data_IF_939699419748
#
_entry.id   IF_939699419748
#
_cell.length_a   1.000
_cell.length_b   1.000
_cell.length_c   1.000
_cell.angle_alpha   90.00
_cell.angle_beta   90.00
_cell.angle_gamma   90.00
#
_symmetry.space_group_name_H-M   'P 1'
#
loop_
_entity.id
_entity.type
_entity.pdbx_description
1 polymer ?
#
# COMPACT_ATOMS: atom_id res chain seq x y z
N UNK A 1 32.36 -2.19 -18.62
CA UNK A 1 32.22 -3.21 -19.34
C UNK A 1 30.65 -3.38 -19.60
N UNK A 2 30.23 -2.89 -20.40
CA UNK A 2 28.52 -2.57 -20.62
C UNK A 2 27.89 -3.78 -20.39
N UNK A 3 27.12 -3.93 -19.65
CA UNK A 3 26.16 -4.35 -19.09
C UNK A 3 25.29 -5.05 -20.41
N UNK A 4 24.82 -6.26 -21.12
CA UNK A 4 24.11 -6.74 -22.07
C UNK A 4 22.56 -6.37 -21.78
N UNK A 5 21.66 -5.83 -22.18
CA UNK A 5 20.36 -5.90 -22.08
C UNK A 5 19.34 -7.10 -21.18
N UNK A 6 19.88 -8.64 -21.54
CA UNK A 6 19.41 -9.85 -20.76
C UNK A 6 19.96 -9.58 -19.17
N UNK A 7 21.43 -9.46 -18.75
CA UNK A 7 21.97 -9.14 -17.58
C UNK A 7 21.45 -7.88 -16.90
N UNK A 8 20.80 -6.69 -17.66
CA UNK A 8 20.43 -5.91 -16.57
C UNK A 8 19.01 -6.05 -16.18
N UNK A 9 17.88 -6.55 -17.16
CA UNK A 9 16.65 -7.17 -17.21
C UNK A 9 17.08 -8.30 -15.59
N UNK A 10 17.94 -9.19 -15.80
CA UNK A 10 18.47 -10.03 -14.57
C UNK A 10 18.46 -9.34 -13.28
N UNK A 11 19.35 -8.45 -13.21
CA UNK A 11 19.63 -7.69 -12.51
C UNK A 11 19.16 -6.77 -11.38
N UNK A 12 17.87 -6.47 -12.31
CA UNK A 12 16.75 -5.54 -11.81
C UNK A 12 15.94 -5.89 -11.81
N UNK A 13 15.08 -7.48 -12.13
CA UNK A 13 14.37 -8.16 -11.31
C UNK A 13 14.77 -8.49 -9.87
N UNK A 14 16.46 -8.88 -9.70
CA UNK A 14 16.30 -9.53 -8.40
C UNK A 14 16.47 -8.10 -7.50
N UNK A 15 16.59 -6.84 -7.80
CA UNK A 15 17.08 -5.77 -6.55
C UNK A 15 15.32 -5.36 -6.80
N UNK A 16 14.52 -5.55 -7.47
CA UNK A 16 13.06 -5.23 -7.36
C UNK A 16 12.81 -5.69 -6.06
N UNK A 17 12.60 -7.56 -6.44
CA UNK A 17 11.99 -8.82 -5.81
C UNK A 17 12.25 -8.29 -4.17
N UNK A 18 14.04 -8.16 -4.55
CA UNK A 18 14.67 -7.78 -2.84
C UNK A 18 14.41 -6.39 -2.33
N UNK A 19 14.32 -5.76 -3.09
CA UNK A 19 13.94 -4.51 -2.50
C UNK A 19 12.42 -4.00 -1.57
N UNK A 20 11.61 -4.98 -2.22
CA UNK A 20 9.80 -5.19 -2.17
C UNK A 20 10.17 -5.72 -0.95
N UNK A 21 10.40 -7.17 -0.57
CA UNK A 21 10.88 -8.32 0.65
C UNK A 21 11.31 -7.08 2.10
N UNK A 22 12.32 -6.41 1.21
CA UNK A 22 12.91 -5.28 1.83
C UNK A 22 12.10 -4.54 2.92
N UNK A 23 11.73 -3.64 2.10
CA UNK A 23 10.15 -2.33 2.37
C UNK A 23 9.46 -3.41 3.15
N UNK A 24 8.34 -4.34 2.92
CA UNK A 24 7.45 -4.67 3.48
C UNK A 24 8.15 -5.84 4.83
N UNK A 25 9.41 -5.95 5.07
CA UNK A 25 9.73 -6.38 6.37
C UNK A 25 10.11 -5.19 7.19
N UNK A 26 10.43 -4.26 6.65
CA UNK A 26 10.80 -2.90 7.82
C UNK A 26 9.41 -1.79 8.02
N UNK A 27 8.64 -2.20 7.06
CA UNK A 27 7.58 -1.50 7.50
C UNK A 27 6.58 -2.14 8.21
N UNK A 28 6.15 -3.44 8.07
CA UNK A 28 6.00 -4.32 9.38
C UNK A 28 5.99 -4.04 10.67
N UNK A 29 7.53 -3.72 11.07
CA UNK A 29 8.30 -3.27 11.73
C UNK A 29 7.36 -1.98 12.51
N UNK A 30 6.88 -1.24 11.90
CA UNK A 30 6.76 0.12 12.11
C UNK A 30 5.69 0.04 13.04
N UNK A 31 5.86 0.58 14.67
CA UNK A 31 4.04 0.77 15.19
C UNK A 31 4.10 1.91 16.08
N UNK A 32 2.74 2.67 15.46
CA UNK A 32 2.70 3.67 16.04
C UNK A 32 1.63 3.65 17.50
N UNK A 33 1.64 3.77 18.93
CA UNK A 33 0.43 3.60 19.94
C UNK A 33 0.19 2.03 19.63
N UNK A 34 0.61 1.18 18.75
CA UNK A 34 0.47 -0.67 18.98
C UNK A 34 -0.52 -0.62 17.29
N UNK A 35 -0.35 1.01 16.38
CA UNK A 35 -0.94 0.40 15.21
C UNK A 35 0.40 0.72 14.44
N UNK A 36 -0.21 -0.35 13.37
CA UNK A 36 0.76 -0.59 12.06
C UNK A 36 0.70 0.67 11.03
N UNK A 37 1.76 0.83 10.04
CA UNK A 37 1.49 1.86 9.46
C UNK A 37 0.42 1.91 8.38
N UNK A 38 -0.43 0.62 8.19
CA UNK A 38 -1.55 0.55 7.01
C UNK A 38 -2.19 1.16 7.54
N UNK A 39 -2.62 1.40 9.11
CA UNK A 39 -3.46 1.58 9.89
C UNK A 39 -3.79 3.28 9.87
N UNK A 40 -2.48 3.94 9.66
CA UNK A 40 -2.86 5.30 9.44
C UNK A 40 -3.18 5.52 8.49
N UNK A 41 -2.85 4.80 7.08
CA UNK A 41 -2.99 5.03 6.21
C UNK A 41 -4.47 4.97 5.73
N UNK A 42 -5.42 3.80 6.38
CA UNK A 42 -6.43 4.22 7.08
C UNK A 42 -7.67 5.24 7.43
N UNK A 43 -6.96 5.88 8.36
CA UNK A 43 -7.48 6.96 8.95
C UNK A 43 -7.29 7.98 8.38
N UNK A 44 -6.14 8.18 7.85
CA UNK A 44 -5.67 9.33 6.63
C UNK A 44 -7.22 9.48 5.94
N UNK A 45 -7.12 8.24 4.90
CA UNK A 45 -8.22 8.17 3.98
C UNK A 45 -9.54 8.62 4.52
N UNK A 46 -9.74 8.02 5.25
CA UNK A 46 -11.21 8.47 5.84
C UNK A 46 -11.43 10.13 6.07
N UNK A 47 -9.99 10.70 7.06
CA UNK A 47 -10.13 12.41 6.82
C UNK A 47 -9.99 12.74 5.74
N UNK A 48 -9.75 12.00 4.68
CA UNK A 48 -9.66 12.64 3.45
C UNK A 48 -10.73 12.80 2.48
N UNK A 49 -11.51 11.45 2.56
CA UNK A 49 -12.80 11.44 1.59
C UNK A 49 -14.00 11.43 2.85
N UNK A 50 -13.97 10.92 4.30
CA UNK A 50 -15.67 10.69 4.91
C UNK A 50 -15.36 9.04 5.18
N UNK A 51 -16.38 8.88 5.50
CA UNK A 51 -16.34 7.28 6.06
C UNK A 51 -16.19 6.34 4.49
N UNK A 52 -15.69 4.85 4.65
CA UNK A 52 -15.27 4.40 3.70
C UNK A 52 -15.31 3.07 3.78
N UNK A 53 -16.36 2.55 2.37
CA UNK A 53 -16.16 0.94 2.71
C UNK A 53 -14.96 0.27 2.86
N UNK A 54 -14.83 -1.10 3.48
CA UNK A 54 -14.14 -1.64 3.89
C UNK A 54 -13.44 -2.44 2.29
N UNK A 55 -14.34 -2.70 1.85
CA UNK A 55 -13.48 -3.21 0.15
C UNK A 55 -13.46 -2.31 -0.93
N UNK A 56 -13.53 -1.16 -0.77
CA UNK A 56 -12.92 0.42 -1.16
C UNK A 56 -11.45 0.81 -0.75
N UNK A 57 -11.72 0.69 0.50
CA UNK A 57 -10.20 0.63 1.58
C UNK A 57 -9.22 -0.72 1.00
N UNK A 58 -9.25 -1.99 0.53
CA UNK A 58 -8.72 -2.97 0.48
C UNK A 58 -8.43 -2.92 -0.74
N UNK A 59 -9.43 -2.46 -1.92
CA UNK A 59 -8.91 -2.23 -3.03
C UNK A 59 -7.91 -1.26 -3.48
N UNK A 60 -8.35 -0.15 -2.39
CA UNK A 60 -7.25 1.56 -2.66
C UNK A 60 -5.75 1.09 -1.99
N UNK A 61 -5.93 0.66 -1.20
CA UNK A 61 -4.75 0.20 -0.71
C UNK A 61 -3.65 -1.29 -0.93
N UNK A 62 -4.10 -2.04 -2.12
CA UNK A 62 -3.45 -2.63 -2.27
C UNK A 62 -3.15 -4.36 -1.34
N UNK A 63 -4.55 -4.27 0.18
CA UNK A 63 -4.61 -5.17 0.93
C UNK A 63 -5.86 -6.40 0.54
N UNK A 64 -5.29 -7.55 0.67
CA UNK A 64 -6.44 -8.42 1.14
C UNK A 64 -7.67 -8.17 1.95
N UNK A 65 -9.34 -8.76 1.74
CA UNK A 65 -9.90 -9.01 2.85
C UNK A 65 -9.97 -8.99 4.18
N UNK A 66 -8.81 -10.19 4.20
CA UNK A 66 -8.42 -10.47 5.51
C UNK A 66 -7.68 -9.07 6.19
N UNK A 67 -6.89 -8.77 5.34
CA UNK A 67 -5.54 -7.85 5.92
C UNK A 67 -6.41 -6.96 6.11
N UNK A 68 -7.46 -6.35 5.24
CA UNK A 68 -7.96 -5.18 6.02
C UNK A 68 -9.07 -5.31 7.14
N UNK A 69 -9.44 -6.14 7.01
CA UNK A 69 -10.26 -6.56 8.00
C UNK A 69 -9.90 -6.39 9.58
N UNK A 70 -8.67 -7.22 9.81
CA UNK A 70 -7.57 -7.13 11.06
C UNK A 70 -6.92 -6.29 11.35
N UNK A 71 -6.85 -4.94 10.41
CA UNK A 71 -6.38 -3.69 10.01
C UNK A 71 -7.65 -3.02 11.40
N UNK A 72 -9.04 -3.12 10.35
CA UNK A 72 -9.91 -2.18 10.88
C UNK A 72 -10.57 -2.49 12.44
N UNK A 73 -10.02 -4.06 12.72
CA UNK A 73 -10.57 -4.56 13.90
C UNK A 73 -9.30 -4.29 15.10
N UNK A 74 -8.20 -3.90 14.86
CA UNK A 74 -7.16 -3.33 15.59
C UNK A 74 -7.61 -2.02 15.45
N UNK A 75 -8.12 -1.13 14.72
CA UNK A 75 -8.30 0.39 14.97
C UNK A 75 -9.56 0.78 16.14
N UNK A 76 -10.87 -0.45 15.98
CA UNK A 76 -11.76 -0.47 16.49
C UNK A 76 -11.77 -0.85 17.47
N UNK A 77 -10.38 -1.63 18.31
CA UNK A 77 -10.10 -2.26 19.59
C UNK A 77 -9.01 -0.78 20.19
N UNK A 78 -8.67 0.02 19.32
CA UNK A 78 -7.94 1.06 20.30
C UNK A 78 -8.82 2.32 20.31
N UNK A 79 -10.38 2.27 19.94
CA UNK A 79 -11.06 3.28 19.81
C UNK A 79 -11.10 4.53 19.05
N UNK A 80 -9.80 4.05 17.56
CA UNK A 80 -9.45 5.26 16.56
C UNK A 80 -10.24 5.22 15.83
N UNK A 81 -11.22 3.96 15.12
CA UNK A 81 -12.29 4.14 14.19
C UNK A 81 -13.70 3.19 14.66
N UNK A 82 -14.96 3.43 13.82
CA UNK A 82 -16.08 2.51 14.37
C UNK A 82 -16.64 2.47 13.13
N UNK A 83 -17.22 0.50 13.05
CA UNK A 83 -17.87 0.38 11.75
C UNK A 83 -19.06 1.34 11.92
N UNK A 84 -20.16 1.28 10.91
CA UNK A 84 -21.38 2.73 10.72
C UNK A 84 -21.66 1.02 9.78
N UNK A 85 -23.18 0.74 10.29
CA UNK A 85 -24.18 0.18 8.96
C UNK A 85 -24.47 1.00 8.09
N UNK A 86 -24.30 1.03 6.59
CA UNK A 86 -24.73 2.14 5.62
C UNK A 86 -26.69 2.21 5.93
N UNK A 87 -27.23 3.26 5.96
CA UNK A 87 -28.80 2.89 6.30
C UNK A 87 -29.44 2.67 5.46
N UNK A 88 -29.18 3.06 3.96
CA UNK A 88 -29.74 2.59 2.60
C UNK A 88 -30.32 0.81 2.31
N UNK A 89 -28.78 0.70 2.68
CA UNK A 89 -28.23 -0.89 2.47
C UNK A 89 -26.99 -1.29 4.12
N UNK A 90 -27.55 -1.68 4.51
CA UNK A 90 -27.23 -2.74 5.76
C UNK A 90 -26.68 -3.53 5.59
N UNK A 91 -26.31 -4.43 4.16
CA UNK A 91 -25.48 -5.16 3.53
C UNK A 91 -23.88 -4.09 3.51
N UNK A 92 -23.65 -3.06 3.65
CA UNK A 92 -22.16 -2.19 3.36
C UNK A 92 -22.20 -1.81 4.97
N UNK A 93 -21.04 -1.88 5.22
CA UNK A 93 -20.46 -1.34 6.04
C UNK A 93 -19.46 -0.73 5.92
N UNK A 94 -19.19 0.51 6.58
CA UNK A 94 -18.57 1.95 6.57
C UNK A 94 -17.63 1.71 7.56
N UNK A 95 -16.94 2.19 7.45
CA UNK A 95 -15.48 2.76 8.38
C UNK A 95 -15.68 3.96 8.47
N UNK A 96 -15.63 4.32 9.63
CA UNK A 96 -15.34 5.84 10.27
C UNK A 96 -14.73 6.37 10.98
N UNK A 97 -14.08 7.39 11.04
CA UNK A 97 -13.08 8.04 12.32
C UNK A 97 -13.50 8.55 13.48
N UNK A 98 -12.90 7.97 14.60
CA UNK A 98 -13.60 8.94 15.97
C UNK A 98 -12.58 9.80 16.27
N UNK A 99 -13.10 10.68 17.25
CA UNK A 99 -12.52 11.86 17.69
C UNK A 99 -11.13 11.91 18.43
N UNK A 100 -11.15 10.35 19.29
CA UNK A 100 -9.61 10.16 19.31
C UNK A 100 -8.69 9.41 18.30
N UNK A 101 -9.39 9.05 17.01
CA UNK A 101 -8.55 8.38 15.81
C UNK A 101 -8.26 9.88 15.39
N UNK A 102 -8.52 11.15 15.42
CA UNK A 102 -8.63 12.34 14.79
C UNK A 102 -7.23 12.88 15.76
N UNK A 103 -7.43 12.85 17.00
CA UNK A 103 -6.28 12.81 17.93
C UNK A 103 -4.80 12.44 17.83
N UNK A 104 -5.21 11.19 17.49
CA UNK A 104 -3.96 10.50 17.19
C UNK A 104 -3.21 10.58 16.04
N UNK A 105 -4.43 10.83 14.99
CA UNK A 105 -3.67 11.19 13.78
C UNK A 105 -2.50 12.20 13.89
N UNK A 106 -3.43 13.83 14.31
CA UNK A 106 -2.93 14.73 14.39
C UNK A 106 -1.70 14.79 15.14
N UNK A 107 -1.63 14.01 16.59
CA UNK A 107 0.33 13.76 17.18
C UNK A 107 0.86 13.44 16.46
N UNK A 108 0.53 12.26 15.45
CA UNK A 108 1.45 11.38 14.65
C UNK A 108 1.69 12.04 13.25
N UNK A 109 1.18 13.28 13.06
CA UNK A 109 0.87 13.73 11.59
C UNK A 109 2.43 13.95 10.60
N UNK A 110 3.83 14.15 11.66
CA UNK A 110 4.94 14.22 11.38
C UNK A 110 5.41 12.75 10.82
N UNK A 111 4.93 11.76 11.27
CA UNK A 111 5.52 10.23 11.42
C UNK A 111 5.58 9.71 9.23
N UNK A 112 4.52 9.82 8.64
CA UNK A 112 4.47 9.64 7.57
C UNK A 112 5.49 11.02 6.61
N UNK A 113 5.87 11.58 7.19
CA UNK A 113 6.76 12.51 6.55
C UNK A 113 8.61 12.12 6.70
N UNK A 114 8.58 11.38 7.96
CA UNK A 114 9.42 10.69 8.74
C UNK A 114 9.92 10.38 7.84
N UNK A 115 8.59 8.91 7.45
CA UNK A 115 9.06 7.58 6.87
C UNK A 115 9.66 7.98 5.37
N UNK A 116 9.04 8.87 4.68
CA UNK A 116 8.90 9.19 3.62
C UNK A 116 10.96 9.65 3.19
N UNK A 117 11.01 10.51 4.28
CA UNK A 117 12.56 11.57 4.22
C UNK A 117 13.09 10.27 4.65
N UNK A 118 13.43 9.28 5.51
CA UNK A 118 14.51 8.03 5.57
C UNK A 118 14.51 7.13 3.89
N UNK A 119 13.06 6.90 4.38
CA UNK A 119 13.07 6.46 2.84
C UNK A 119 14.07 6.42 1.30
N UNK A 120 13.18 7.76 1.22
CA UNK A 120 14.35 8.39 0.13
C UNK A 120 15.46 9.55 0.30
N UNK A 121 16.17 9.01 1.76
CA UNK A 121 17.64 10.14 2.35
C UNK A 121 18.85 9.84 1.26
N UNK A 122 19.06 11.36 0.48
CA UNK A 122 20.06 11.17 -0.44
C UNK A 122 19.88 11.14 -1.43
N UNK A 123 18.25 11.48 -2.24
CA UNK A 123 18.04 11.29 -3.86
C UNK A 123 17.61 12.65 -4.08
N UNK A 124 18.16 12.99 -4.82
CA UNK A 124 18.29 14.43 -5.52
C UNK A 124 16.77 14.40 -5.78
N UNK A 125 16.07 16.09 -6.50
CA UNK A 125 15.14 15.69 -7.02
C UNK A 125 14.95 15.00 -8.47
N UNK A 126 16.25 15.44 -9.28
CA UNK A 126 16.07 14.17 -10.24
C UNK A 126 15.75 12.92 -10.55
N UNK A 127 16.30 12.74 -9.54
CA UNK A 127 16.48 10.90 -9.77
C UNK A 127 14.86 10.71 -9.18
N UNK A 128 14.58 11.51 -7.95
CA UNK A 128 13.00 10.98 -7.46
C UNK A 128 12.32 11.48 -8.62
N UNK A 129 12.45 12.23 -9.77
CA UNK A 129 11.37 12.45 -11.03
C UNK A 129 11.52 11.30 -12.22
N UNK A 130 12.67 10.76 -12.49
CA UNK A 130 13.03 9.43 -12.99
C UNK A 130 12.82 8.49 -12.24
N UNK A 131 12.86 8.23 -11.19
CA UNK A 131 12.20 7.22 -10.39
C UNK A 131 10.56 6.57 -10.43
N UNK A 132 9.82 8.35 -10.17
CA UNK A 132 8.59 8.30 -10.46
C UNK A 132 8.13 7.83 -12.01
N UNK A 133 8.71 7.99 -12.95
CA UNK A 133 8.41 7.60 -14.31
C UNK A 133 8.59 5.88 -14.48
N UNK A 134 9.24 5.03 -13.72
CA UNK A 134 9.84 4.09 -13.87
C UNK A 134 8.62 3.50 -13.40
N UNK A 135 8.85 3.56 -12.08
CA UNK A 135 7.60 3.54 -10.82
C UNK A 135 6.14 3.05 -11.82
N UNK A 136 5.92 4.36 -12.54
CA UNK A 136 4.79 4.28 -13.24
C UNK A 136 4.24 3.25 -14.42
N UNK A 137 5.83 3.35 -15.37
CA UNK A 137 5.60 2.21 -16.37
C UNK A 137 5.67 0.67 -15.28
N UNK A 138 6.03 0.42 -14.35
CA UNK A 138 6.22 -0.55 -13.72
C UNK A 138 4.54 -0.70 -13.16
N UNK A 139 4.08 -0.18 -12.59
CA UNK A 139 2.42 -0.72 -12.34
C UNK A 139 1.68 -0.45 -13.17
N UNK A 140 1.68 0.16 -14.53
CA UNK A 140 0.87 -0.52 -16.05
C UNK A 140 1.72 -1.80 -16.14
N UNK A 141 2.63 -1.84 -16.22
CA UNK A 141 3.20 -3.40 -16.73
C UNK A 141 2.50 -4.54 -15.70
N UNK A 142 2.63 -4.44 -14.20
CA UNK A 142 1.93 -5.21 -13.92
C UNK A 142 0.34 -5.44 -13.70
N UNK A 143 -0.44 -4.12 -14.28
CA UNK A 143 -2.01 -4.74 -14.11
C UNK A 143 -2.36 -5.62 -15.30
N UNK A 144 -1.49 -6.12 -16.39
CA UNK A 144 -1.57 -7.76 -16.98
C UNK A 144 -0.99 -8.50 -17.01
N UNK A 145 0.27 -8.35 -15.96
CA UNK A 145 1.30 -9.31 -16.07
C UNK A 145 0.86 -10.74 -16.10
N UNK A 146 0.15 -11.42 -14.62
CA UNK A 146 -0.42 -12.49 -14.87
C UNK A 146 -1.33 -13.06 -16.05
N UNK A 147 -2.41 -12.55 -16.64
CA UNK A 147 -3.03 -12.86 -17.92
C UNK A 147 -2.08 -12.78 -18.86
N UNK A 148 -0.72 -11.91 -19.21
CA UNK A 148 -0.28 -12.00 -20.28
C UNK A 148 0.43 -13.66 -20.12
N UNK A 149 1.23 -13.58 -19.13
CA UNK A 149 2.24 -14.44 -18.99
C UNK A 149 1.27 -15.90 -18.96
N UNK A 150 -0.15 -16.14 -18.28
CA UNK A 150 -0.70 -17.13 -18.23
C UNK A 150 -1.24 -17.71 -20.04
N UNK A 151 -1.50 -16.48 -20.70
CA UNK A 151 -1.86 -16.92 -22.09
C UNK A 151 -0.60 -17.38 -22.69
N UNK A 152 0.37 -16.74 -22.85
CA UNK A 152 1.99 -16.89 -23.37
C UNK A 152 1.53 -18.92 -23.12
N UNK A 153 1.53 -19.30 -21.69
CA UNK A 153 1.86 -20.42 -21.01
C UNK A 153 1.32 -21.72 -22.39
N UNK A 154 0.02 -20.97 -22.05
CA UNK A 154 -1.32 -21.78 -23.06
C UNK A 154 -1.06 -22.03 -24.50
N UNK A 155 -0.31 -21.15 -25.26
CA UNK A 155 -0.02 -21.09 -26.49
C UNK A 155 1.57 -22.30 -26.56
N UNK A 156 2.83 -22.22 -25.56
CA UNK A 156 3.73 -23.00 -25.72
C UNK A 156 3.70 -24.38 -25.61
N UNK A 157 1.85 -25.09 -24.79
CA UNK A 157 1.50 -26.22 -24.34
C UNK A 157 0.65 -27.07 -25.45
N UNK A 158 0.30 -26.01 -26.68
CA UNK A 158 -0.11 -26.81 -27.91
C UNK A 158 0.27 -26.57 -29.20
N UNK A 159 1.42 -26.77 -29.32
CA UNK A 159 2.96 -27.55 -29.86
C UNK A 159 3.58 -28.52 -29.48
#
# INVERSE_FOLDING_TARGET
MNKTMPTLIEETDWLFRKMVRKFVKERDKIKIEGIMLPGLLILNKIIQNGEQRLTDLAEELDLTSGAITALCDKLEEKGLAVRKRYQEDRRIILLDITEDGLKFIKRNHNMRTSFMSVLFDGFSPEELQLQIEVFKRLAHNLEHLSHTIMKQSNENTEE
#
